data_IF_345472282893
#
_entry.id   IF_345472282893
#
_cell.length_a   1.000
_cell.length_b   1.000
_cell.length_c   1.000
_cell.angle_alpha   90.00
_cell.angle_beta   90.00
_cell.angle_gamma   90.00
#
_symmetry.space_group_name_H-M   'P 1'
#
loop_
_entity.id
_entity.type
_entity.pdbx_description
1 polymer ?
#
# COMPACT_ATOMS: atom_id res chain seq x y z
N UNK A 1 7.34 25.45 -20.76
CA UNK A 1 6.41 24.44 -20.86
C UNK A 1 6.76 22.97 -22.36
N UNK A 2 6.55 22.49 -21.71
CA UNK A 2 7.38 21.35 -22.43
C UNK A 2 6.16 20.94 -23.94
N UNK A 3 6.87 21.16 -25.08
CA UNK A 3 6.21 21.46 -26.21
C UNK A 3 5.69 20.22 -26.59
N UNK A 4 6.75 18.91 -26.18
CA UNK A 4 6.60 17.53 -26.34
C UNK A 4 5.19 16.62 -25.59
N UNK A 5 4.99 17.44 -25.17
CA UNK A 5 3.75 16.71 -23.77
C UNK A 5 1.84 17.62 -24.42
N UNK A 6 2.08 18.95 -24.68
CA UNK A 6 1.03 18.83 -25.38
C UNK A 6 1.12 18.66 -26.71
N UNK A 7 1.67 18.18 -27.64
CA UNK A 7 1.79 17.05 -28.60
C UNK A 7 1.27 15.71 -28.34
N UNK A 8 1.52 15.23 -27.08
CA UNK A 8 1.01 14.08 -27.14
C UNK A 8 -0.64 14.19 -26.55
N UNK A 9 -0.81 15.35 -25.91
CA UNK A 9 -2.08 15.04 -25.02
C UNK A 9 -3.03 15.74 -26.53
N UNK A 10 -2.77 16.42 -27.20
CA UNK A 10 -3.30 16.63 -28.61
C UNK A 10 -3.78 15.78 -29.43
N UNK A 11 -2.77 14.66 -29.67
CA UNK A 11 -2.56 13.21 -30.17
C UNK A 11 -3.70 12.22 -29.85
N UNK A 12 -4.02 12.78 -28.11
CA UNK A 12 -4.95 11.58 -27.19
C UNK A 12 -6.44 11.67 -27.58
N UNK A 13 -7.44 11.12 -27.69
CA UNK A 13 -9.25 10.99 -27.59
C UNK A 13 -9.08 11.93 -26.84
N UNK A 14 -10.34 12.52 -27.14
CA UNK A 14 -11.09 13.54 -26.06
C UNK A 14 -11.66 12.92 -24.53
N UNK A 15 -11.43 11.52 -24.47
CA UNK A 15 -12.07 11.17 -23.26
C UNK A 15 -10.65 10.97 -22.63
N UNK A 16 -9.74 10.74 -23.11
CA UNK A 16 -8.78 10.41 -22.25
C UNK A 16 -7.91 11.90 -21.91
N UNK A 17 -8.02 12.57 -22.88
CA UNK A 17 -7.63 14.05 -22.54
C UNK A 17 -8.60 14.71 -20.77
N UNK A 18 -10.02 14.27 -20.99
CA UNK A 18 -10.60 14.63 -19.41
C UNK A 18 -10.30 13.89 -18.44
N UNK A 19 -9.96 12.76 -18.34
CA UNK A 19 -9.15 11.37 -17.51
C UNK A 19 -7.66 12.44 -17.05
N UNK A 20 -7.11 12.53 -17.81
CA UNK A 20 -5.45 13.23 -17.63
C UNK A 20 -6.46 14.97 -16.50
N UNK A 21 -6.79 15.20 -17.00
CA UNK A 21 -7.44 16.91 -16.41
C UNK A 21 -7.54 16.41 -15.13
N UNK A 22 -8.75 14.76 -14.92
CA UNK A 22 -9.38 14.59 -13.00
C UNK A 22 -8.08 13.91 -12.93
N UNK A 23 -7.10 13.75 -13.10
CA UNK A 23 -5.71 12.68 -12.84
C UNK A 23 -4.95 14.10 -11.94
N UNK A 24 -4.86 15.39 -13.19
CA UNK A 24 -4.49 16.36 -12.41
C UNK A 24 -4.93 16.77 -11.73
N UNK A 25 -6.13 17.40 -11.42
CA UNK A 25 -6.75 18.20 -10.22
C UNK A 25 -6.54 17.16 -9.09
N UNK A 26 -7.21 15.76 -9.06
CA UNK A 26 -6.59 14.83 -7.87
C UNK A 26 -5.51 14.72 -7.18
N UNK A 27 -4.14 15.14 -8.16
CA UNK A 27 -2.73 15.04 -7.83
C UNK A 27 -2.73 16.36 -7.27
N UNK A 28 -3.34 17.32 -7.80
CA UNK A 28 -3.22 18.84 -7.59
C UNK A 28 -3.70 19.66 -6.20
N UNK A 29 -5.23 18.86 -5.95
CA UNK A 29 -5.94 18.78 -4.56
C UNK A 29 -5.45 18.14 -3.94
N UNK A 30 -4.13 17.21 -4.14
CA UNK A 30 -3.50 16.47 -2.83
C UNK A 30 -4.12 15.22 -2.50
N UNK A 31 -4.54 14.22 -2.98
CA UNK A 31 -4.84 12.74 -2.33
C UNK A 31 -3.73 12.39 -1.70
N UNK A 32 -2.80 13.33 -0.48
CA UNK A 32 -2.52 12.60 0.77
C UNK A 32 -3.31 11.62 0.91
N UNK A 33 -3.33 10.30 0.34
CA UNK A 33 -3.92 9.40 0.70
C UNK A 33 -3.72 9.31 2.25
N UNK A 34 -4.80 9.85 3.20
CA UNK A 34 -4.36 9.42 5.03
C UNK A 34 -3.83 8.34 4.63
N UNK A 35 -2.58 8.62 5.51
CA UNK A 35 -2.11 7.40 6.11
C UNK A 35 -2.71 7.01 6.87
N UNK A 36 -3.82 6.46 7.19
CA UNK A 36 -4.38 5.50 7.82
C UNK A 36 -3.75 6.14 9.51
N UNK A 37 -4.03 6.35 10.57
CA UNK A 37 -3.57 6.55 11.70
C UNK A 37 -3.46 4.93 12.56
N UNK A 38 -2.81 4.03 11.56
CA UNK A 38 -2.47 2.53 12.08
C UNK A 38 -2.39 2.56 13.78
N UNK A 39 -3.57 2.09 14.53
CA UNK A 39 -3.31 1.87 15.61
C UNK A 39 -2.52 0.06 15.66
N UNK A 40 -1.72 0.58 16.88
CA UNK A 40 -1.01 -0.85 16.93
C UNK A 40 -2.14 -2.23 17.50
N UNK A 41 -2.94 -1.54 18.19
CA UNK A 41 -4.26 -2.09 18.82
C UNK A 41 -4.79 -2.98 17.56
N UNK A 42 -4.58 -2.98 16.12
CA UNK A 42 -5.07 -3.15 15.02
C UNK A 42 -4.87 -4.83 15.12
N UNK A 43 -3.42 -5.09 15.18
CA UNK A 43 -2.67 -5.85 15.28
C UNK A 43 -3.11 -6.93 16.33
N UNK A 44 -3.87 -6.79 17.44
CA UNK A 44 -4.67 -7.57 18.40
C UNK A 44 -5.31 -8.85 18.32
N UNK A 45 -4.55 -10.00 18.01
CA UNK A 45 -5.24 -11.38 17.62
C UNK A 45 -4.93 -11.81 16.18
N UNK A 46 -4.15 -10.93 15.16
CA UNK A 46 -3.61 -11.24 14.23
C UNK A 46 -2.84 -12.75 14.60
N UNK A 47 -1.83 -12.81 15.57
CA UNK A 47 -1.31 -13.77 16.24
C UNK A 47 -1.75 -15.06 16.52
N UNK A 48 -3.42 -15.25 16.61
CA UNK A 48 -4.01 -16.08 16.88
C UNK A 48 -4.40 -17.17 15.67
N UNK A 49 -4.08 -16.50 14.02
CA UNK A 49 -4.66 -17.24 13.18
C UNK A 49 -3.32 -17.85 12.69
N UNK A 50 -1.77 -17.21 12.88
CA UNK A 50 -0.57 -17.54 12.85
C UNK A 50 -0.30 -18.45 13.87
N UNK A 51 -0.55 -18.76 14.88
CA UNK A 51 0.09 -19.96 15.59
C UNK A 51 -1.04 -21.07 15.87
N UNK A 52 -2.04 -21.21 14.79
CA UNK A 52 -3.33 -21.96 15.44
C UNK A 52 -2.89 -23.32 15.97
N UNK A 53 -1.80 -23.79 14.36
CA UNK A 53 -1.13 -25.23 14.46
C UNK A 53 0.06 -25.38 14.89
N UNK A 54 0.52 -24.18 15.79
CA UNK A 54 1.60 -24.40 15.65
C UNK A 54 2.31 -24.47 17.64
N UNK A 55 2.24 -25.60 18.16
CA UNK A 55 2.68 -25.73 19.47
C UNK A 55 3.62 -24.72 20.18
N UNK A 56 3.21 -24.11 20.80
CA UNK A 56 3.89 -22.98 20.88
C UNK A 56 5.47 -23.30 22.21
N UNK A 57 5.14 -24.63 22.91
CA UNK A 57 6.19 -24.73 23.68
C UNK A 57 7.19 -26.21 22.98
N UNK A 58 6.30 -26.40 21.50
CA UNK A 58 7.80 -27.15 21.03
C UNK A 58 8.15 -26.14 20.53
N UNK A 59 7.82 -24.88 19.73
CA UNK A 59 8.26 -24.13 18.44
C UNK A 59 9.77 -23.17 20.17
N UNK A 60 9.22 -22.94 20.96
CA UNK A 60 10.33 -22.26 22.08
C UNK A 60 11.87 -23.55 22.10
N UNK A 61 11.34 -24.71 22.31
CA UNK A 61 12.52 -25.63 22.98
C UNK A 61 13.05 -26.06 21.47
N UNK A 62 12.70 -26.12 20.15
CA UNK A 62 13.30 -26.05 19.05
C UNK A 62 15.01 -24.51 18.83
N UNK A 63 13.93 -23.82 19.24
CA UNK A 63 14.77 -22.55 19.47
C UNK A 63 16.12 -22.22 20.68
N UNK A 64 15.57 -22.86 21.48
CA UNK A 64 16.67 -22.86 23.02
C UNK A 64 17.60 -23.88 21.93
N UNK A 65 17.53 -25.28 21.77
CA UNK A 65 18.36 -25.83 21.01
C UNK A 65 19.12 -25.69 19.91
N UNK A 66 18.24 -24.86 18.84
CA UNK A 66 19.91 -24.11 17.66
C UNK A 66 20.42 -23.15 18.43
N UNK A 67 20.14 -22.32 20.05
CA UNK A 67 20.58 -21.24 20.15
C UNK A 67 22.07 -22.01 20.88
N UNK A 68 22.05 -23.22 21.78
CA UNK A 68 22.79 -23.71 22.26
C UNK A 68 24.17 -24.61 21.40
#
# INVERSE_FOLDING_TARGET
MDEKILQQVKELPRHHQKQILEIVQLLAIGIKKSKKKHNITELRGCGKSIWKDIDAQEYVSKLREEWH
#
